data_IF_295106450986
#
_entry.id   IF_295106450986
#
_cell.length_a   1.000
_cell.length_b   1.000
_cell.length_c   1.000
_cell.angle_alpha   90.00
_cell.angle_beta   90.00
_cell.angle_gamma   90.00
#
_symmetry.space_group_name_H-M   'P 1'
#
loop_
_entity.id
_entity.type
_entity.pdbx_description
1 polymer ?
#
# COMPACT_ATOMS: atom_id res chain seq x y z
N UNK A 1 -37.01 -9.15 42.03
CA UNK A 1 -36.95 -9.05 41.30
C UNK A 1 -36.35 -9.74 40.06
N UNK A 2 -36.03 -10.74 39.36
CA UNK A 2 -34.86 -11.35 38.65
C UNK A 2 -34.46 -10.05 37.15
N UNK A 3 -33.78 -9.57 37.19
CA UNK A 3 -33.55 -8.83 35.64
C UNK A 3 -33.59 -10.09 34.32
N UNK A 4 -34.45 -10.29 33.67
CA UNK A 4 -34.17 -11.45 33.05
C UNK A 4 -33.08 -11.74 32.75
N UNK A 5 -32.56 -12.63 32.42
CA UNK A 5 -30.62 -12.88 32.23
C UNK A 5 -30.93 -12.32 30.38
N UNK A 6 -32.13 -12.77 29.82
CA UNK A 6 -32.59 -12.14 28.42
C UNK A 6 -32.09 -11.02 28.19
N UNK A 7 -32.32 -9.91 28.88
CA UNK A 7 -32.46 -8.39 28.90
C UNK A 7 -30.85 -8.32 29.16
N UNK A 8 -30.29 -8.98 30.07
CA UNK A 8 -28.68 -8.41 30.16
C UNK A 8 -28.25 -8.88 29.02
N UNK A 9 -28.10 -9.95 28.75
CA UNK A 9 -27.56 -10.34 27.06
C UNK A 9 -27.72 -9.66 25.88
N UNK A 10 -28.89 -8.92 25.75
CA UNK A 10 -29.24 -8.39 24.93
C UNK A 10 -29.01 -6.96 25.08
N UNK A 11 -28.75 -5.74 25.99
CA UNK A 11 -27.75 -5.09 26.53
C UNK A 11 -26.49 -5.59 25.89
N UNK A 12 -25.97 -6.41 26.64
CA UNK A 12 -24.61 -6.84 26.17
C UNK A 12 -24.08 -6.99 24.56
N UNK A 13 -25.15 -8.10 23.86
CA UNK A 13 -24.67 -7.62 22.26
C UNK A 13 -24.95 -6.70 22.17
N UNK A 14 -25.94 -5.84 22.20
CA UNK A 14 -26.25 -3.95 21.52
C UNK A 14 -24.65 -3.41 21.42
N UNK A 15 -24.02 -3.29 23.27
CA UNK A 15 -23.16 -2.90 23.33
C UNK A 15 -21.84 -3.22 22.64
N UNK A 16 -21.90 -4.62 22.48
CA UNK A 16 -20.60 -5.50 21.81
C UNK A 16 -21.06 -4.66 20.08
N UNK A 17 -22.08 -5.26 19.66
CA UNK A 17 -22.48 -4.78 17.64
C UNK A 17 -21.84 -3.31 18.12
N UNK A 18 -22.24 -2.21 18.95
CA UNK A 18 -22.18 -0.84 18.47
C UNK A 18 -20.07 -0.52 18.87
N UNK A 19 -19.61 -1.51 19.78
CA UNK A 19 -17.90 -1.32 19.76
C UNK A 19 -17.00 -1.71 18.76
N UNK A 20 -18.14 -2.86 18.07
CA UNK A 20 -17.57 -3.27 16.97
C UNK A 20 -17.85 -1.99 15.11
N UNK A 21 -19.21 -1.93 15.70
CA UNK A 21 -19.01 -0.95 14.84
C UNK A 21 -18.23 0.22 14.18
N UNK A 22 -18.41 1.10 15.28
CA UNK A 22 -16.84 2.46 15.84
C UNK A 22 -15.85 1.92 15.48
N UNK A 23 -15.31 0.40 16.26
CA UNK A 23 -13.90 -0.09 15.80
C UNK A 23 -13.33 -0.25 14.20
N UNK A 24 -14.41 -0.27 13.39
CA UNK A 24 -14.86 -0.59 12.00
C UNK A 24 -14.42 0.39 11.19
N UNK A 25 -15.58 1.40 11.99
CA UNK A 25 -15.22 2.46 11.22
C UNK A 25 -14.40 3.71 11.38
N UNK A 26 -13.17 3.30 12.72
CA UNK A 26 -11.89 3.69 12.91
C UNK A 26 -10.74 3.16 12.00
N UNK A 27 -11.04 2.15 11.78
CA UNK A 27 -10.26 1.32 10.97
C UNK A 27 -10.23 1.84 9.34
N UNK A 28 -11.64 2.10 8.94
CA UNK A 28 -12.09 2.85 7.64
C UNK A 28 -11.51 4.44 7.60
N UNK A 29 -11.69 4.85 8.76
CA UNK A 29 -11.27 6.61 8.40
C UNK A 29 -9.96 6.36 8.18
N UNK A 30 -8.98 6.17 9.26
CA UNK A 30 -7.63 5.84 9.29
C UNK A 30 -6.84 4.69 8.32
N UNK A 31 -7.63 4.77 7.41
CA UNK A 31 -7.12 3.86 5.62
C UNK A 31 -7.09 4.53 4.83
N UNK A 32 -8.06 5.40 4.69
CA UNK A 32 -7.67 7.02 4.07
C UNK A 32 -6.98 7.81 3.64
N UNK A 33 -7.03 7.96 2.48
CA UNK A 33 -5.42 8.56 1.77
C UNK A 33 -5.88 9.97 2.90
N UNK A 34 -6.50 10.82 2.43
CA UNK A 34 -6.80 11.97 3.60
C UNK A 34 -5.96 11.87 5.20
N UNK A 35 -6.21 10.59 5.38
CA UNK A 35 -6.05 10.68 7.18
C UNK A 35 -4.18 10.44 6.76
N UNK A 36 -3.75 9.38 5.76
CA UNK A 36 -2.48 9.10 5.55
C UNK A 36 -1.39 10.87 5.36
N UNK A 37 -2.30 11.79 4.71
CA UNK A 37 -1.92 13.17 4.31
C UNK A 37 -2.17 14.07 5.55
N UNK A 38 -2.62 13.89 6.63
CA UNK A 38 -2.78 14.78 7.62
C UNK A 38 -1.16 14.85 8.46
N UNK A 39 -0.18 14.00 8.04
CA UNK A 39 1.32 14.08 8.48
C UNK A 39 1.97 14.83 6.99
N UNK A 40 2.80 15.60 7.28
CA UNK A 40 3.52 16.50 6.53
C UNK A 40 4.79 15.79 5.39
N UNK A 41 5.03 14.56 5.96
CA UNK A 41 5.90 13.71 5.43
C UNK A 41 5.42 13.14 4.54
N UNK A 42 4.22 12.88 4.67
CA UNK A 42 3.48 11.78 3.47
C UNK A 42 2.96 12.59 1.99
N UNK A 43 3.11 13.59 2.44
CA UNK A 43 2.66 14.75 0.90
C UNK A 43 3.83 14.86 -0.69
N UNK A 44 4.87 14.22 -0.18
CA UNK A 44 6.02 14.36 -1.16
C UNK A 44 5.48 12.69 -2.13
N UNK A 45 5.30 11.92 -0.83
CA UNK A 45 4.99 10.30 -1.66
C UNK A 45 3.94 10.23 -2.42
N UNK A 46 2.46 11.27 -2.12
CA UNK A 46 1.15 11.74 -2.55
C UNK A 46 1.62 12.41 -3.98
N UNK A 47 2.42 12.89 -4.49
CA UNK A 47 3.19 14.13 -5.33
C UNK A 47 3.75 13.04 -5.86
N UNK A 48 4.54 12.25 -5.55
CA UNK A 48 5.18 10.97 -6.71
C UNK A 48 4.35 10.10 -7.07
N UNK A 49 3.37 9.36 -6.48
CA UNK A 49 2.24 8.59 -7.16
C UNK A 49 1.32 8.75 -7.77
N UNK A 50 0.89 10.79 -7.99
CA UNK A 50 -0.03 11.24 -8.80
C UNK A 50 0.90 11.80 -9.92
N UNK A 51 1.98 11.09 -10.44
CA UNK A 51 3.11 11.22 -11.24
C UNK A 51 3.21 9.68 -11.79
N UNK A 52 3.35 8.95 -11.09
CA UNK A 52 3.54 7.63 -11.33
C UNK A 52 2.93 6.91 -12.29
N UNK A 53 2.84 5.32 -12.80
CA UNK A 53 1.94 4.64 -13.76
C UNK A 53 1.19 4.58 -12.44
N UNK A 54 1.30 4.23 -11.28
CA UNK A 54 0.08 4.44 -9.93
C UNK A 54 -0.87 4.98 -9.38
N UNK A 55 -1.10 6.34 -10.51
CA UNK A 55 -1.87 7.63 -10.05
C UNK A 55 -3.40 7.03 -10.37
N UNK A 56 -3.66 6.24 -10.84
CA UNK A 56 -4.89 5.81 -10.96
C UNK A 56 -5.10 4.85 -11.93
N UNK A 57 -6.33 3.38 -11.66
CA UNK A 57 -6.52 1.94 -12.39
C UNK A 57 -6.58 2.33 -13.74
N UNK A 58 -6.80 0.58 -14.06
CA UNK A 58 -7.05 0.70 -15.00
C UNK A 58 -8.66 1.27 -15.65
N UNK A 59 -9.55 2.01 -14.95
CA UNK A 59 -10.79 2.70 -15.28
C UNK A 59 -10.59 4.32 -14.81
N UNK A 60 -9.52 4.56 -14.28
CA UNK A 60 -8.93 6.34 -14.54
C UNK A 60 -9.55 6.43 -12.71
N UNK A 61 -9.96 5.56 -11.87
CA UNK A 61 -9.79 6.08 -10.48
C UNK A 61 -8.78 6.12 -9.74
N UNK A 62 -8.58 7.19 -9.13
CA UNK A 62 -7.22 7.51 -8.45
C UNK A 62 -7.46 6.35 -7.01
N UNK A 63 -5.74 6.08 -7.33
CA UNK A 63 -5.64 4.55 -6.31
C UNK A 63 -5.55 5.38 -4.87
N UNK A 64 -5.30 4.85 -3.83
CA UNK A 64 -5.43 5.32 -2.54
C UNK A 64 -4.17 4.33 -1.55
N UNK A 65 -3.89 5.07 -0.32
CA UNK A 65 -2.36 4.74 0.00
C UNK A 65 -2.67 3.12 0.47
N UNK A 66 -3.81 3.02 1.09
CA UNK A 66 -3.99 1.81 1.29
C UNK A 66 -3.89 0.83 0.91
N UNK A 67 -4.47 1.09 -0.62
CA UNK A 67 -4.99 0.11 -1.57
C UNK A 67 -3.51 -0.85 -1.55
N UNK A 68 -2.15 -0.21 -1.44
CA UNK A 68 -1.09 -1.15 -1.42
C UNK A 68 -0.54 -1.50 -0.24
N UNK A 69 -0.16 -0.16 0.69
CA UNK A 69 0.24 -0.32 1.83
C UNK A 69 -0.22 -0.68 3.52
N UNK A 70 -1.82 -1.53 3.11
CA UNK A 70 -2.09 -1.80 3.93
C UNK A 70 -2.45 -3.59 3.82
N UNK A 71 -1.93 -4.47 4.43
CA UNK A 71 -1.78 -6.27 4.08
C UNK A 71 -3.65 -6.41 3.74
N UNK A 72 -4.12 -6.86 2.67
CA UNK A 72 -5.37 -7.19 2.12
C UNK A 72 -5.57 -8.78 3.24
N UNK A 73 -6.61 -9.02 2.62
CA UNK A 73 -6.91 -10.52 2.92
C UNK A 73 -6.98 -11.20 3.90
N UNK A 74 -6.42 -10.68 4.93
CA UNK A 74 -6.73 -10.79 6.30
C UNK A 74 -6.40 -10.03 7.39
N UNK A 75 -7.76 -9.93 8.26
CA UNK A 75 -8.22 -9.17 9.18
C UNK A 75 -7.15 -9.11 10.35
N UNK A 76 -6.58 -10.36 10.94
CA UNK A 76 -5.78 -10.12 12.58
C UNK A 76 -4.29 -9.38 11.45
N UNK A 77 -3.75 -10.18 10.39
CA UNK A 77 -2.29 -9.73 10.02
C UNK A 77 -2.70 -8.13 9.60
N UNK A 78 -3.80 -7.29 9.19
CA UNK A 78 -3.99 -6.37 8.65
C UNK A 78 -4.16 -5.43 9.96
N UNK A 79 -4.77 -5.58 10.86
CA UNK A 79 -4.73 -4.37 12.44
C UNK A 79 -3.52 -4.91 12.99
N UNK A 80 -3.08 -6.09 13.40
CA UNK A 80 -1.58 -5.68 13.60
C UNK A 80 -0.55 -5.07 13.20
N UNK A 81 -0.60 -5.00 11.64
CA UNK A 81 0.33 -4.35 10.43
C UNK A 81 0.41 -3.14 10.75
N UNK A 82 -0.96 -2.46 10.59
CA UNK A 82 -1.66 -1.42 11.14
C UNK A 82 -1.65 -0.66 12.42
N UNK A 83 -1.67 -1.31 13.07
CA UNK A 83 -1.26 -0.98 14.54
C UNK A 83 0.36 -0.58 14.64
N UNK A 84 1.32 -1.95 14.64
CA UNK A 84 2.80 -1.70 14.43
C UNK A 84 3.59 -0.25 13.52
N UNK A 85 2.80 -0.28 12.33
CA UNK A 85 3.52 0.39 11.13
C UNK A 85 2.88 2.02 12.03
N UNK A 86 1.59 2.25 12.59
CA UNK A 86 0.94 3.63 12.82
C UNK A 86 2.11 3.95 14.04
N UNK A 87 1.83 3.16 14.92
CA UNK A 87 3.04 3.59 16.08
C UNK A 87 4.51 3.95 15.89
N UNK A 88 5.31 3.27 14.86
CA UNK A 88 6.28 3.61 14.09
C UNK A 88 6.09 4.50 13.96
N UNK A 89 5.25 5.16 12.74
CA UNK A 89 4.85 6.28 12.17
C UNK A 89 5.01 7.93 13.37
N UNK A 90 4.01 7.39 13.78
CA UNK A 90 4.25 8.56 15.06
C UNK A 90 5.10 8.36 15.73
N UNK A 91 6.36 7.31 16.59
CA UNK A 91 7.08 7.72 16.81
C UNK A 91 7.99 8.67 16.21
N UNK A 92 8.53 8.35 14.89
CA UNK A 92 9.31 8.89 13.78
C UNK A 92 8.93 10.17 13.74
N UNK A 93 7.59 10.30 13.66
CA UNK A 93 7.08 11.72 13.46
C UNK A 93 7.20 12.77 15.10
N UNK A 94 7.22 12.15 16.24
CA UNK A 94 7.66 12.90 17.25
C UNK A 94 8.51 13.11 17.85
N UNK A 95 9.45 11.82 17.07
CA UNK A 95 10.92 11.97 17.91
C UNK A 95 12.07 12.62 16.72
N UNK A 96 11.63 12.54 15.81
CA UNK A 96 12.36 12.50 14.72
C UNK A 96 11.92 14.25 13.95
N UNK A 97 10.26 14.29 13.69
CA UNK A 97 9.52 15.41 13.28
C UNK A 97 9.58 15.27 11.67
N UNK A 98 9.58 14.05 11.00
CA UNK A 98 9.52 13.07 9.77
C UNK A 98 10.16 14.18 8.62
N UNK A 99 11.20 14.83 9.35
CA UNK A 99 11.55 15.07 7.97
C UNK A 99 12.93 14.66 7.77
N UNK A 100 13.63 14.81 6.64
CA UNK A 100 15.00 14.11 6.50
C UNK A 100 15.32 12.50 6.21
N UNK A 101 13.83 11.44 6.19
CA UNK A 101 13.44 10.41 6.33
C UNK A 101 14.44 9.59 5.24
N UNK A 102 15.02 8.63 5.76
CA UNK A 102 16.37 7.62 5.02
C UNK A 102 15.56 6.79 3.94
N UNK A 103 15.26 7.29 2.79
CA UNK A 103 14.43 6.61 1.84
C UNK A 103 15.41 5.55 1.19
N UNK A 104 16.98 5.17 1.56
CA UNK A 104 17.90 4.22 1.22
C UNK A 104 17.89 3.08 2.51
N UNK A 105 17.89 3.66 3.16
CA UNK A 105 17.48 2.62 4.58
C UNK A 105 15.46 2.00 4.08
N UNK A 106 15.36 2.73 4.27
CA UNK A 106 13.56 2.31 4.09
C UNK A 106 13.09 1.91 2.81
N UNK A 107 13.63 1.59 1.53
CA UNK A 107 13.54 1.34 0.35
C UNK A 107 13.48 -0.51 0.39
N UNK A 108 14.64 -1.15 0.66
CA UNK A 108 14.31 -2.79 0.86
C UNK A 108 13.39 -3.10 1.44
N UNK A 109 13.70 -2.34 2.91
CA UNK A 109 12.58 -3.16 4.30
C UNK A 109 10.87 -2.70 3.37
N UNK A 110 10.94 -2.02 2.88
CA UNK A 110 9.21 -1.60 2.43
C UNK A 110 9.14 -2.32 1.09
N UNK A 111 9.96 -3.18 0.36
CA UNK A 111 9.89 -3.68 -0.88
C UNK A 111 9.66 -4.93 -0.07
N UNK A 112 10.06 -5.76 1.25
CA UNK A 112 9.88 -6.87 2.14
C UNK A 112 8.41 -6.90 2.56
N UNK A 113 7.84 -5.75 2.82
CA UNK A 113 6.62 -5.05 3.55
C UNK A 113 4.90 -5.04 2.85
N UNK A 114 5.62 -4.59 1.27
CA UNK A 114 4.37 -4.68 0.67
C UNK A 114 3.96 -5.90 0.23
N UNK A 115 2.56 -6.34 0.53
CA UNK A 115 2.06 -7.47 0.34
C UNK A 115 1.87 -7.51 -1.20
N UNK A 116 2.02 -8.85 -1.83
CA UNK A 116 1.97 -9.17 -3.45
C UNK A 116 0.38 -9.19 -3.58
N UNK A 117 -0.30 -9.73 -2.31
CA UNK A 117 -1.68 -9.78 -2.55
C UNK A 117 -2.91 -8.29 -2.67
N UNK A 118 -2.14 -7.28 -2.78
CA UNK A 118 -2.02 -6.20 -2.69
C UNK A 118 -2.35 -5.07 -3.85
N UNK A 119 -0.77 -6.13 -4.94
CA UNK A 119 -0.80 -6.31 -6.19
C UNK A 119 -2.20 -6.74 -6.92
N UNK A 120 -2.29 -8.01 -6.61
CA UNK A 120 -2.70 -9.06 -7.08
C UNK A 120 -4.22 -8.63 -7.41
N UNK A 121 -4.80 -7.61 -6.28
CA UNK A 121 -6.14 -7.18 -6.34
C UNK A 121 -6.72 -6.76 -7.68
N UNK A 122 -5.74 -6.10 -8.20
CA UNK A 122 -5.61 -5.34 -9.54
C UNK A 122 -5.45 -6.21 -9.95
N UNK A 123 -3.82 -6.29 -10.58
CA UNK A 123 -3.31 -7.32 -11.31
C UNK A 123 -3.75 -8.74 -11.34
N UNK A 124 -4.81 -8.74 -11.67
CA UNK A 124 -5.35 -10.48 -11.64
C UNK A 124 -4.53 -11.58 -12.64
N UNK A 125 -5.01 -10.94 -13.50
CA UNK A 125 -3.87 -11.84 -14.73
C UNK A 125 -2.36 -11.10 -15.05
N UNK A 126 -1.68 -12.08 -14.99
CA UNK A 126 -0.57 -11.64 -15.14
C UNK A 126 0.28 -11.44 -16.03
N UNK A 127 -0.53 -12.26 -17.45
CA UNK A 127 -0.21 -12.22 -18.83
C UNK A 127 -0.73 -11.29 -19.51
N UNK A 128 -1.55 -10.25 -18.43
CA UNK A 128 -1.97 -8.90 -19.31
C UNK A 128 -1.38 -7.87 -18.70
N UNK A 129 -1.18 -6.73 -19.43
CA UNK A 129 -0.44 -5.47 -19.15
C UNK A 129 -1.56 -4.90 -18.04
N UNK A 130 -0.92 -3.57 -17.11
CA UNK A 130 -2.09 -3.16 -16.65
C UNK A 130 -3.34 -2.51 -16.70
N UNK A 131 -3.18 -2.07 -18.18
CA UNK A 131 -4.32 -1.50 -18.35
C UNK A 131 -5.27 -2.19 -19.20
N UNK A 132 -5.01 -3.66 -18.91
CA UNK A 132 -5.74 -4.84 -18.92
C UNK A 132 -6.49 -5.12 -20.78
N UNK A 133 -5.72 -4.10 -21.50
CA UNK A 133 -6.26 -4.11 -22.97
C UNK A 133 -5.35 -5.18 -23.74
N UNK A 134 -4.14 -5.43 -23.04
CA UNK A 134 -3.48 -6.54 -24.37
C UNK A 134 -2.68 -7.20 -23.32
N UNK A 135 -1.51 -8.24 -23.63
CA UNK A 135 -0.94 -9.12 -22.81
C UNK A 135 0.15 -8.04 -22.63
N UNK A 136 1.26 -8.52 -21.79
CA UNK A 136 2.22 -8.25 -21.14
C UNK A 136 3.70 -8.72 -22.23
N UNK A 137 4.22 -8.01 -22.58
CA UNK A 137 5.39 -8.43 -23.23
C UNK A 137 5.87 -9.87 -22.93
N UNK A 138 6.97 -10.82 -23.72
CA UNK A 138 7.30 -12.08 -23.70
C UNK A 138 8.36 -12.00 -22.60
N UNK A 139 9.03 -11.43 -22.49
CA UNK A 139 10.11 -11.42 -21.04
C UNK A 139 9.13 -10.73 -19.64
N UNK A 140 8.28 -10.42 -19.95
CA UNK A 140 7.44 -10.14 -18.69
C UNK A 140 6.43 -11.27 -18.07
N UNK A 141 6.32 -12.05 -19.30
CA UNK A 141 5.34 -13.15 -18.99
C UNK A 141 5.88 -14.16 -18.93
N UNK A 142 7.33 -14.31 -18.92
CA UNK A 142 8.28 -15.56 -18.16
C UNK A 142 8.59 -15.64 -16.60
N UNK A 143 8.89 -13.81 -16.79
CA UNK A 143 9.23 -13.50 -15.70
C UNK A 143 8.35 -13.95 -14.11
N UNK A 144 6.82 -13.69 -15.05
CA UNK A 144 5.82 -13.69 -13.99
C UNK A 144 5.29 -15.43 -13.88
N UNK A 145 5.41 -16.16 -15.05
CA UNK A 145 5.75 -17.31 -15.08
C UNK A 145 6.70 -18.17 -13.48
N UNK A 146 7.97 -17.23 -13.70
CA UNK A 146 8.65 -17.82 -12.86
C UNK A 146 8.68 -17.21 -10.99
N UNK A 147 7.32 -15.98 -11.20
CA UNK A 147 6.95 -15.20 -10.04
C UNK A 147 6.08 -16.93 -9.54
N UNK A 148 4.90 -16.76 -10.22
CA UNK A 148 4.41 -17.97 -10.31
C UNK A 148 4.29 -19.41 -9.86
N UNK A 149 5.89 -19.81 -10.12
CA UNK A 149 6.48 -21.32 -10.17
C UNK A 149 6.41 -22.01 -10.79
N UNK A 150 5.68 -21.43 -12.29
CA UNK A 150 5.64 -22.08 -13.39
C UNK A 150 7.40 -23.02 -14.31
N UNK A 151 8.00 -22.21 -14.20
CA UNK A 151 9.11 -22.15 -14.83
C UNK A 151 10.73 -21.58 -14.33
N UNK A 152 10.36 -22.24 -12.65
CA UNK A 152 11.49 -21.63 -11.98
C UNK A 152 10.60 -21.19 -10.71
N UNK A 153 11.48 -20.72 -9.32
CA UNK A 153 11.00 -20.02 -8.42
C UNK A 153 11.76 -18.49 -8.15
N UNK A 154 11.27 -17.90 -8.26
CA UNK A 154 11.29 -16.25 -8.00
C UNK A 154 11.91 -16.24 -6.29
N UNK A 155 13.03 -15.16 -6.14
CA UNK A 155 12.89 -14.84 -4.78
C UNK A 155 12.49 -13.67 -4.17
N UNK A 156 11.76 -13.21 -5.11
CA UNK A 156 11.68 -11.46 -5.46
C UNK A 156 9.74 -11.84 -5.29
N UNK A 157 9.29 -10.97 -4.63
CA UNK A 157 7.66 -10.48 -4.59
C UNK A 157 7.65 -9.35 -5.58
N UNK A 158 6.52 -8.95 -6.05
CA UNK A 158 5.99 -7.81 -7.35
C UNK A 158 7.01 -6.84 -7.15
N UNK A 159 6.68 -5.40 -6.10
CA UNK A 159 7.89 -4.91 -5.46
C UNK A 159 9.62 -5.04 -5.67
N UNK A 160 9.86 -6.20 -5.88
CA UNK A 160 11.43 -6.89 -5.85
C UNK A 160 11.49 -6.40 -7.44
N UNK A 161 11.06 -6.71 -7.80
CA UNK A 161 10.89 -6.66 -9.49
C UNK A 161 10.80 -5.16 -10.05
N UNK A 162 8.96 -5.15 -9.50
CA UNK A 162 8.47 -3.88 -10.01
C UNK A 162 9.09 -2.39 -9.16
N UNK A 163 10.20 -1.92 -9.06
CA UNK A 163 10.67 -1.01 -8.33
C UNK A 163 10.24 0.48 -8.60
N UNK A 164 9.66 0.67 -7.60
CA UNK A 164 9.81 3.08 -7.90
C UNK A 164 8.34 2.88 -8.91
N UNK A 165 7.64 1.98 -8.68
CA UNK A 165 6.42 2.39 -9.26
C UNK A 165 5.45 3.33 -9.14
N UNK A 166 5.29 3.57 -7.84
CA UNK A 166 4.81 4.61 -7.29
C UNK A 166 5.66 6.10 -6.79
N UNK A 167 6.98 5.44 -6.22
CA UNK A 167 7.76 6.46 -5.10
C UNK A 167 8.66 5.92 -5.79
N UNK A 168 9.72 7.38 -6.02
CA UNK A 168 11.16 7.46 -6.86
C UNK A 168 12.01 8.42 -6.12
N UNK A 169 13.03 7.88 -5.55
CA UNK A 169 13.88 8.79 -4.60
C UNK A 169 15.25 8.92 -5.54
N UNK A 170 15.73 9.88 -5.22
CA UNK A 170 16.89 11.07 -6.00
C UNK A 170 18.01 9.91 -6.34
N UNK A 171 18.24 9.15 -5.71
CA UNK A 171 19.17 8.26 -5.81
C UNK A 171 19.06 6.94 -7.10
N UNK A 172 17.78 6.85 -7.01
CA UNK A 172 17.13 6.13 -8.13
C UNK A 172 17.32 6.38 -9.37
N UNK A 173 16.93 8.09 -9.52
CA UNK A 173 16.36 8.25 -11.17
C UNK A 173 17.28 8.38 -12.14
N UNK A 174 18.52 7.98 -11.85
CA UNK A 174 20.07 7.27 -12.35
C UNK A 174 19.86 6.30 -13.42
N UNK A 175 18.78 5.35 -12.83
CA UNK A 175 18.41 4.07 -13.19
C UNK A 175 17.62 4.26 -14.60
N UNK A 176 18.03 3.76 -16.03
CA UNK A 176 17.28 3.92 -17.14
C UNK A 176 15.92 3.56 -17.17
N UNK A 177 15.46 2.87 -16.61
CA UNK A 177 14.04 2.02 -16.26
C UNK A 177 13.67 3.65 -15.84
N UNK A 178 13.48 4.18 -14.96
CA UNK A 178 13.03 5.13 -14.04
C UNK A 178 13.13 6.66 -15.09
N UNK A 179 13.94 6.65 -16.01
CA UNK A 179 13.75 8.10 -16.77
C UNK A 179 12.58 8.84 -17.20
N UNK A 180 11.72 8.58 -17.88
CA UNK A 180 10.55 8.54 -17.85
C UNK A 180 9.52 9.01 -16.90
N UNK A 181 9.67 8.72 -15.73
CA UNK A 181 9.01 9.06 -14.20
C UNK A 181 9.89 10.03 -13.76
N UNK A 182 11.49 9.66 -13.48
CA UNK A 182 12.40 10.88 -13.27
C UNK A 182 11.95 12.15 -14.19
N UNK A 183 11.35 12.28 -15.33
CA UNK A 183 11.33 13.23 -16.37
C UNK A 183 10.35 14.04 -15.74
N UNK A 184 9.11 13.79 -14.93
CA UNK A 184 8.06 14.11 -14.46
C UNK A 184 8.32 14.50 -13.21
N UNK A 185 9.13 13.84 -12.32
CA UNK A 185 9.17 14.49 -11.15
C UNK A 185 10.07 15.79 -10.94
N UNK A 186 10.79 15.80 -11.99
CA UNK A 186 11.81 17.08 -11.89
C UNK A 186 10.89 18.26 -11.96
N UNK A 187 9.30 18.39 -12.59
CA UNK A 187 8.71 19.49 -12.17
C UNK A 187 8.11 19.48 -10.84
N UNK A 188 8.13 19.06 -9.66
CA UNK A 188 7.72 19.11 -8.59
C UNK A 188 9.23 19.16 -7.49
N UNK A 189 10.52 18.66 -7.86
CA UNK A 189 11.43 18.31 -7.15
C UNK A 189 12.38 19.36 -8.35
N UNK A 190 12.76 20.33 -8.37
CA UNK A 190 13.70 21.07 -9.15
C UNK A 190 15.18 21.04 -8.26
#
# INVERSE_FOLDING_TARGET
>A
MPYPRKRVWIIGSVILAACVAVAGAGVAYTSGTSFCLSCHEMRVYQEEMHLSSHAADAKGQPIGCSQCHIPSGNVVRMLGAKAWLGVKDLWVHTTEGGTDLDRAAMQPIARRFTDDANCRACHQDLARNAKNDGPVSEVGRLAHENYEGKNGQARSGCVGCHRNLAHLPVFDERIPTNQKFAQKIKEIRP
#
